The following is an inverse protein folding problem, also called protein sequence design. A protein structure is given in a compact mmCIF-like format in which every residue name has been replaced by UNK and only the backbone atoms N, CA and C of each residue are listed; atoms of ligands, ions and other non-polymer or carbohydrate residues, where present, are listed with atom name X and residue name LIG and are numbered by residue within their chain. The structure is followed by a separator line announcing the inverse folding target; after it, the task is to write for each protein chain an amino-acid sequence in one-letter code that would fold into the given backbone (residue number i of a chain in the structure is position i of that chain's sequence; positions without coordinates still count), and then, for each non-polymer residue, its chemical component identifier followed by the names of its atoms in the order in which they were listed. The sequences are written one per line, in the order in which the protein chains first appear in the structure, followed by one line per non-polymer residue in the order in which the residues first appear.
data_IF_258889101262
#
_entry.id   IF_258889101262
#
_cell.length_a   1.000
_cell.length_b   1.000
_cell.length_c   1.000
_cell.angle_alpha   90.00
_cell.angle_beta   90.00
_cell.angle_gamma   90.00
#
_symmetry.space_group_name_H-M   'P 1'
#
loop_
_entity.id
_entity.type
_entity.pdbx_description
1 polymer ?
#
# COMPACT_ATOMS: atom_id res chain seq x y z
N UNK A 1 32.68 9.97 24.86
CA UNK A 1 32.52 9.79 23.74
C UNK A 1 32.06 9.37 23.07
N UNK A 2 31.69 7.95 23.46
CA UNK A 2 30.93 7.01 22.76
C UNK A 2 29.49 6.92 22.32
N UNK A 3 28.42 7.61 22.76
CA UNK A 3 26.98 7.94 22.74
C UNK A 3 26.97 8.97 21.50
N UNK A 4 27.55 9.62 20.95
CA UNK A 4 27.42 10.60 19.71
C UNK A 4 27.61 9.60 18.27
N UNK A 5 28.76 9.11 18.36
CA UNK A 5 29.01 8.13 17.36
C UNK A 5 27.84 6.73 16.80
N UNK A 6 27.37 6.53 18.17
CA UNK A 6 26.08 5.08 18.26
C UNK A 6 25.00 5.99 17.50
N UNK A 7 24.74 7.30 17.94
CA UNK A 7 23.74 8.17 17.54
C UNK A 7 23.91 8.91 16.13
N UNK A 8 25.16 8.43 15.82
CA UNK A 8 25.11 9.01 14.23
C UNK A 8 25.12 7.85 13.78
N UNK A 9 25.42 6.91 13.72
CA UNK A 9 25.23 5.56 13.35
C UNK A 9 23.74 5.02 13.19
N UNK A 10 23.20 5.23 14.29
CA UNK A 10 21.17 5.34 14.40
C UNK A 10 20.92 6.03 13.42
N UNK A 11 21.32 7.49 13.08
CA UNK A 11 20.39 8.06 12.55
C UNK A 11 20.28 7.94 10.82
N UNK A 12 21.99 7.49 10.36
CA UNK A 12 22.06 6.98 9.35
C UNK A 12 21.48 5.48 8.53
N UNK A 13 21.49 4.53 9.76
CA UNK A 13 20.59 3.52 9.50
C UNK A 13 19.30 3.61 9.35
N UNK A 14 18.36 4.62 10.03
CA UNK A 14 17.06 5.06 9.91
C UNK A 14 16.92 5.60 8.25
N UNK A 15 17.58 6.32 8.25
CA UNK A 15 17.84 6.95 7.15
C UNK A 15 18.15 6.50 5.14
N UNK A 16 18.93 5.25 5.82
CA UNK A 16 18.73 4.33 5.11
C UNK A 16 17.46 3.60 5.01
N UNK A 17 16.91 3.20 6.00
CA UNK A 17 16.02 2.42 5.83
C UNK A 17 14.59 2.67 5.29
N UNK A 18 14.60 4.22 5.86
CA UNK A 18 13.23 4.71 5.50
C UNK A 18 13.35 5.55 4.07
N UNK A 19 14.48 5.04 3.62
CA UNK A 19 14.72 5.28 2.10
C UNK A 19 14.25 3.85 1.17
N UNK A 20 14.93 2.87 1.99
CA UNK A 20 14.55 1.68 1.12
C UNK A 20 13.65 0.88 1.57
N UNK A 21 12.91 0.85 2.50
CA UNK A 21 11.51 0.32 2.88
C UNK A 21 10.35 0.95 3.13
N UNK A 22 10.56 2.08 4.01
CA UNK A 22 9.42 3.03 4.29
C UNK A 22 9.15 3.79 2.86
N UNK A 23 9.48 4.62 2.42
CA UNK A 23 9.35 4.98 1.17
C UNK A 23 8.45 4.45 0.33
N UNK A 24 9.07 3.06 -0.46
CA UNK A 24 8.48 2.40 -1.58
C UNK A 24 7.45 1.59 -0.66
N UNK A 25 6.75 1.39 0.40
CA UNK A 25 6.04 0.36 0.94
C UNK A 25 4.88 1.98 1.17
N UNK A 26 5.28 3.23 1.30
CA UNK A 26 4.20 3.83 1.83
C UNK A 26 3.83 4.13 -0.02
N UNK A 27 4.28 4.03 -1.07
CA UNK A 27 4.16 4.26 -2.27
C UNK A 27 3.25 2.97 -3.27
N UNK A 28 3.70 2.13 -2.55
CA UNK A 28 3.05 0.77 -3.26
C UNK A 28 1.41 0.85 -2.70
N UNK A 29 1.51 1.52 -1.29
CA UNK A 29 0.09 1.45 -0.63
C UNK A 29 -1.09 2.15 -0.63
N UNK A 30 -0.09 3.44 -0.81
CA UNK A 30 -1.16 4.97 -0.78
C UNK A 30 -0.61 5.72 -1.70
N UNK A 31 -0.07 5.16 -3.04
CA UNK A 31 0.67 6.14 -4.00
C UNK A 31 1.24 7.49 -3.58
N UNK A 32 1.89 7.81 -2.30
CA UNK A 32 2.68 8.87 -1.80
C UNK A 32 3.66 8.21 -1.45
N UNK A 33 4.88 9.27 -0.73
CA UNK A 33 5.82 8.79 -0.13
C UNK A 33 5.96 9.64 1.25
N UNK A 34 5.36 10.35 1.62
CA UNK A 34 4.91 10.80 3.08
C UNK A 34 3.99 10.61 3.88
N UNK A 35 4.62 9.70 4.92
CA UNK A 35 3.41 9.62 5.82
C UNK A 35 3.07 11.07 6.32
N UNK A 36 3.19 12.03 6.25
CA UNK A 36 2.54 13.30 6.97
C UNK A 36 1.15 13.77 5.76
N UNK A 37 1.46 13.25 4.52
CA UNK A 37 0.73 13.94 3.53
C UNK A 37 -0.51 12.51 3.57
N UNK A 38 -0.30 11.26 4.16
CA UNK A 38 -1.41 9.89 4.30
C UNK A 38 -2.13 10.15 5.19
N UNK A 39 -1.33 10.55 6.87
CA UNK A 39 -1.62 10.84 8.14
C UNK A 39 -1.04 9.31 9.11
N UNK A 40 -0.04 10.16 9.62
CA UNK A 40 1.05 8.88 10.57
C UNK A 40 0.53 8.13 11.17
N UNK A 41 -0.50 8.44 11.91
CA UNK A 41 -1.47 7.69 12.48
C UNK A 41 -2.96 6.46 11.74
N UNK A 42 -2.43 6.77 10.67
CA UNK A 42 -3.17 5.81 9.22
C UNK A 42 -2.20 5.06 9.30
N UNK A 43 -0.96 5.13 8.90
CA UNK A 43 -0.48 4.19 8.70
C UNK A 43 0.36 3.52 9.94
N UNK A 44 0.89 4.01 10.76
CA UNK A 44 1.04 3.78 11.88
C UNK A 44 -0.20 2.37 12.49
N UNK A 45 -1.46 2.46 12.44
CA UNK A 45 -2.19 1.65 12.90
C UNK A 45 -2.13 0.46 11.87
N UNK A 46 -2.36 0.44 10.43
CA UNK A 46 -1.82 -0.57 9.59
C UNK A 46 -0.51 -1.79 9.92
N UNK A 47 0.13 -0.91 9.99
CA UNK A 47 1.85 -1.37 10.28
C UNK A 47 1.82 -2.07 11.88
N UNK A 48 0.80 -1.48 13.00
CA UNK A 48 0.62 -1.88 14.40
C UNK A 48 -0.28 -2.96 14.12
N UNK A 49 -1.27 -3.37 13.23
CA UNK A 49 -1.64 -4.45 13.07
C UNK A 49 -0.84 -5.39 12.15
N UNK A 50 -1.38 -6.50 13.46
CA UNK A 50 -0.54 -7.95 13.11
C UNK A 50 -1.10 -8.30 11.78
N UNK A 51 -0.67 -9.36 10.46
CA UNK A 51 -1.06 -10.13 9.97
C UNK A 51 -2.09 -10.67 9.97
N UNK A 52 -3.37 -10.78 9.59
CA UNK A 52 -4.56 -11.65 9.83
C UNK A 52 -6.02 -10.73 9.37
N UNK A 53 -7.46 -11.09 10.06
CA UNK A 53 -8.35 -10.85 9.83
C UNK A 53 -8.72 -9.22 10.26
N UNK A 54 -8.08 -8.97 11.22
CA UNK A 54 -8.24 -7.39 11.45
C UNK A 54 -7.51 -6.46 10.90
N UNK A 55 -6.23 -6.95 10.03
CA UNK A 55 -5.51 -6.38 8.72
C UNK A 55 -6.15 -6.35 7.71
N UNK A 56 -6.93 -7.28 7.82
CA UNK A 56 -8.00 -7.33 6.21
C UNK A 56 -8.87 -6.36 6.45
N UNK A 57 -9.55 -6.25 7.37
CA UNK A 57 -10.94 -5.09 7.87
C UNK A 57 -10.20 -3.89 7.98
N UNK A 58 -8.74 -4.02 8.55
CA UNK A 58 -8.54 -2.04 8.19
C UNK A 58 -8.40 -1.77 6.60
N UNK A 59 -7.59 -2.20 6.53
CA UNK A 59 -7.62 -2.47 4.56
C UNK A 59 -8.88 -1.87 3.72
N UNK A 60 -9.68 -2.92 4.31
CA UNK A 60 -11.15 -2.86 3.28
C UNK A 60 -11.66 -1.26 3.72
N UNK A 61 -11.67 -1.30 5.50
CA UNK A 61 -12.20 0.52 5.50
C UNK A 61 -10.79 1.14 4.79
N UNK A 62 -10.15 1.27 4.82
CA UNK A 62 -8.98 2.18 4.33
C UNK A 62 -9.32 2.00 2.68
N UNK A 63 -10.00 1.28 1.64
CA UNK A 63 -10.23 1.16 0.44
C UNK A 63 -11.33 1.57 0.15
N UNK A 64 -13.00 1.37 0.96
CA UNK A 64 -14.13 1.66 1.24
C UNK A 64 -14.50 3.19 1.31
N UNK A 65 -13.70 3.57 2.63
CA UNK A 65 -14.05 5.22 3.04
C UNK A 65 -13.18 5.72 2.76
N UNK A 66 -12.06 5.77 2.92
CA UNK A 66 -11.02 6.28 2.48
C UNK A 66 -10.40 6.15 1.07
N UNK A 67 -11.34 5.34 0.41
CA UNK A 67 -10.98 5.68 -1.12
C UNK A 67 -9.86 5.32 -1.51
N UNK A 68 -8.55 4.84 -0.75
CA UNK A 68 -7.52 4.32 -1.20
C UNK A 68 -7.65 3.04 -2.41
N UNK A 69 -7.82 3.28 -3.46
CA UNK A 69 -7.78 2.42 -4.77
C UNK A 69 -6.21 1.38 -4.36
N UNK A 70 -5.48 1.76 -4.51
CA UNK A 70 -4.17 1.33 -4.68
C UNK A 70 -4.60 -0.15 -3.21
N UNK A 71 -5.00 -0.12 -2.43
CA UNK A 71 -5.37 -1.40 -1.65
C UNK A 71 -6.15 -2.06 -1.50
N UNK A 72 -7.16 -1.96 -2.39
CA UNK A 72 -7.97 -2.20 -3.44
C UNK A 72 -8.28 -4.28 -3.26
N UNK A 73 -8.06 -4.48 -2.61
CA UNK A 73 -8.58 -6.37 -2.33
C UNK A 73 -9.66 -6.70 -3.42
N UNK A 74 -10.73 -6.22 -3.33
CA UNK A 74 -12.44 -6.72 -4.02
C UNK A 74 -11.69 -6.49 -5.26
N UNK A 75 -10.99 -5.19 -5.96
CA UNK A 75 -11.43 -4.94 -7.52
C UNK A 75 -10.03 -5.77 -8.40
N UNK A 76 -9.70 -7.04 -7.94
CA UNK A 76 -9.16 -8.12 -8.72
C UNK A 76 -9.84 -8.69 -9.32
N UNK A 77 -11.34 -9.28 -8.50
CA UNK A 77 -11.94 -10.03 -8.94
C UNK A 77 -13.13 -9.50 -10.32
N UNK A 78 -13.27 -7.99 -9.77
CA UNK A 78 -14.13 -7.67 -10.97
C UNK A 78 -13.23 -7.10 -12.03
N UNK A 79 -11.94 -7.26 -12.11
CA UNK A 79 -11.01 -6.48 -13.15
C UNK A 79 -10.79 -8.16 -13.45
N UNK A 80 -11.01 -9.34 -13.14
CA UNK A 80 -11.06 -10.28 -13.87
C UNK A 80 -11.98 -10.79 -14.48
N UNK A 81 -13.41 -10.72 -14.02
CA UNK A 81 -14.44 -10.89 -14.50
C UNK A 81 -14.51 -9.78 -15.81
N UNK A 82 -14.15 -8.32 -15.93
CA UNK A 82 -14.21 -7.45 -16.66
C UNK A 82 -13.36 -7.88 -17.81
N UNK A 83 -12.11 -8.19 -17.42
CA UNK A 83 -11.32 -9.11 -18.81
C UNK A 83 -11.78 -10.32 -19.01
N UNK A 84 -12.22 -11.22 -18.36
CA UNK A 84 -12.93 -12.16 -19.01
C UNK A 84 -14.47 -11.98 -20.16
N UNK A 85 -15.18 -10.69 -20.18
CA UNK A 85 -16.41 -10.66 -20.56
C UNK A 85 -14.96 -9.89 -21.96
N UNK A 86 -14.28 -8.80 -21.74
CA UNK A 86 -13.89 -8.29 -22.63
C UNK A 86 -13.00 -8.64 -23.58
N UNK A 87 -12.55 -9.82 -22.76
CA UNK A 87 -12.38 -11.55 -24.37
C UNK A 87 -12.97 -11.65 -24.43
N UNK A 88 -14.38 -12.55 -24.49
CA UNK A 88 -15.21 -12.81 -25.01
C UNK A 88 -16.09 -11.67 -25.87
N UNK A 89 -16.33 -10.47 -25.91
CA UNK A 89 -16.80 -9.82 -26.55
C UNK A 89 -15.91 -9.09 -27.78
N UNK A 90 -14.11 -8.74 -27.42
CA UNK A 90 -13.80 -9.14 -28.13
C UNK A 90 -13.22 -9.95 -29.39
N UNK A 91 -13.66 -11.13 -28.82
CA UNK A 91 -13.83 -12.34 -29.60
C UNK A 91 -14.94 -12.27 -30.91
N UNK A 92 -16.34 -12.26 -30.12
CA UNK A 92 -17.14 -12.64 -30.99
C UNK A 92 -18.00 -11.27 -31.86
N UNK A 93 -17.22 -10.11 -31.27
CA UNK A 93 -17.82 -8.61 -32.36
C UNK A 93 -16.91 -8.48 -32.62
N UNK A 94 -15.18 -8.35 -32.57
CA UNK A 94 -14.32 -8.13 -33.00
C UNK A 94 -13.41 -9.20 -34.13
N UNK A 95 -14.02 -9.68 -34.69
CA UNK A 95 -14.00 -10.61 -36.20
C UNK A 95 -14.82 -9.97 -36.73
N UNK A 96 -14.49 -9.29 -37.70
CA UNK A 96 -15.11 -9.04 -38.95
C UNK A 96 -14.45 -10.48 -39.75
#
# INVERSE_FOLDING_TARGET
PGRSQKQAISSVKKQIWSILVERPYLFMQYGEDSKEKIGEERVNELLKTKSGKERSNIVNKEVNEKKNQMMKLDSVGDRIIFTLIYYIVNTFIGIP
#
